data_IF_671705366395
#
_entry.id   IF_671705366395
#
_cell.length_a   1.000
_cell.length_b   1.000
_cell.length_c   1.000
_cell.angle_alpha   90.00
_cell.angle_beta   90.00
_cell.angle_gamma   90.00
#
_symmetry.space_group_name_H-M   'P 1'
#
loop_
_entity.id
_entity.type
_entity.pdbx_description
1 polymer ?
#
# COMPACT_ATOMS: atom_id res chain seq x y z
N UNK A 1 -52.07 -8.76 -2.93
CA UNK A 1 -51.95 -7.27 -3.50
C UNK A 1 -52.42 -7.36 -4.94
N UNK A 2 -53.10 -6.87 -5.22
CA UNK A 2 -53.44 -6.28 -6.66
C UNK A 2 -52.54 -5.53 -7.74
N UNK A 3 -52.27 -6.61 -9.11
CA UNK A 3 -51.28 -6.53 -10.01
C UNK A 3 -51.32 -4.54 -10.05
N UNK A 4 -50.22 -3.62 -10.20
CA UNK A 4 -50.46 -2.55 -10.50
C UNK A 4 -50.49 -2.40 -11.93
N UNK A 5 -51.66 -1.44 -12.43
CA UNK A 5 -51.80 -1.06 -13.63
C UNK A 5 -50.45 -1.45 -14.95
N UNK A 6 -50.75 -1.73 -15.58
CA UNK A 6 -49.58 -2.28 -16.84
C UNK A 6 -49.32 -0.61 -17.29
N UNK A 7 -50.43 0.37 -17.40
CA UNK A 7 -49.76 2.17 -17.66
C UNK A 7 -48.85 2.65 -16.85
N UNK A 8 -49.36 2.23 -15.32
CA UNK A 8 -48.43 3.60 -14.33
C UNK A 8 -47.10 2.18 -14.10
N UNK A 9 -47.13 0.55 -14.08
CA UNK A 9 -45.80 -0.04 -14.56
C UNK A 9 -44.64 0.61 -15.96
N UNK A 10 -45.72 0.72 -17.02
CA UNK A 10 -44.93 1.17 -18.01
C UNK A 10 -44.35 2.88 -17.42
N UNK A 11 -45.19 3.29 -17.36
CA UNK A 11 -44.79 4.93 -16.98
C UNK A 11 -43.68 4.77 -16.32
N UNK A 12 -43.72 4.50 -14.90
CA UNK A 12 -43.05 3.78 -13.96
C UNK A 12 -41.76 3.59 -14.47
N UNK A 13 -41.25 3.06 -15.23
CA UNK A 13 -40.36 2.06 -15.91
C UNK A 13 -39.90 2.99 -17.41
N UNK A 14 -40.57 3.94 -17.35
CA UNK A 14 -39.50 4.68 -18.81
C UNK A 14 -39.31 6.10 -17.70
N UNK A 15 -39.49 6.48 -16.57
CA UNK A 15 -39.29 7.31 -15.57
C UNK A 15 -38.19 7.02 -14.76
N UNK A 16 -38.20 5.61 -14.57
CA UNK A 16 -36.12 4.93 -13.68
C UNK A 16 -35.25 5.63 -15.09
N UNK A 17 -34.40 6.44 -14.56
CA UNK A 17 -32.88 6.79 -15.35
C UNK A 17 -32.24 6.29 -14.95
N UNK A 18 -31.57 5.67 -15.95
CA UNK A 18 -30.42 5.07 -14.96
C UNK A 18 -29.33 5.71 -14.51
N UNK A 19 -29.39 6.53 -14.49
CA UNK A 19 -28.24 8.15 -14.37
C UNK A 19 -28.85 9.29 -14.06
N UNK A 20 -28.46 9.93 -12.41
CA UNK A 20 -28.93 11.16 -12.16
C UNK A 20 -29.70 11.02 -11.28
N UNK A 21 -30.08 10.00 -10.11
CA UNK A 21 -31.05 10.01 -9.24
C UNK A 21 -30.85 10.73 -7.74
N UNK A 22 -31.76 11.42 -7.38
CA UNK A 22 -32.11 12.12 -6.52
C UNK A 22 -30.42 11.64 -5.79
N UNK A 23 -30.75 10.63 -4.88
CA UNK A 23 -29.68 10.04 -4.18
C UNK A 23 -28.35 10.34 -4.65
N UNK A 24 -28.01 10.01 -5.96
CA UNK A 24 -26.58 10.45 -6.79
C UNK A 24 -26.09 11.65 -6.33
N UNK A 25 -26.82 12.61 -6.91
CA UNK A 25 -26.70 14.03 -6.62
C UNK A 25 -26.31 14.25 -5.16
N UNK A 26 -27.25 13.96 -3.89
CA UNK A 26 -27.03 14.29 -2.55
C UNK A 26 -26.17 13.85 -2.14
N UNK A 27 -25.48 12.19 -2.34
CA UNK A 27 -23.51 11.85 -2.45
C UNK A 27 -22.76 12.58 -2.90
N UNK A 28 -22.85 12.81 -4.42
CA UNK A 28 -22.01 14.04 -4.80
C UNK A 28 -21.82 14.93 -3.91
N UNK A 29 -23.01 15.80 -3.49
CA UNK A 29 -22.61 17.25 -2.51
C UNK A 29 -22.52 16.89 -1.34
N UNK A 30 -22.23 15.90 -0.72
CA UNK A 30 -22.10 15.33 0.48
C UNK A 30 -20.37 14.91 0.18
N UNK A 31 -19.96 14.23 -0.72
CA UNK A 31 -18.45 14.18 -0.55
C UNK A 31 -17.73 14.81 -1.17
N UNK A 32 -18.14 16.27 -2.03
CA UNK A 32 -17.16 17.06 -2.06
C UNK A 32 -17.81 18.29 -1.13
N UNK A 33 -18.52 18.47 -0.30
CA UNK A 33 -18.93 19.49 0.96
C UNK A 33 -17.16 18.72 1.53
N UNK A 34 -16.98 17.66 2.27
CA UNK A 34 -15.57 16.80 2.54
C UNK A 34 -14.39 16.66 1.82
N UNK A 35 -14.17 17.74 0.43
CA UNK A 35 -13.26 17.84 -0.58
C UNK A 35 -12.43 16.62 -1.18
N UNK A 36 -13.24 16.23 -1.39
CA UNK A 36 -13.33 14.52 -1.90
C UNK A 36 -13.40 14.50 -3.38
N UNK A 37 -12.42 14.13 -3.84
CA UNK A 37 -12.33 14.20 -5.86
C UNK A 37 -12.59 12.91 -6.05
N UNK A 38 -13.67 13.10 -7.08
CA UNK A 38 -13.85 11.52 -7.62
C UNK A 38 -14.32 11.73 -9.00
N UNK A 39 -14.09 10.24 -9.67
CA UNK A 39 -14.52 10.27 -10.80
C UNK A 39 -15.81 9.85 -11.03
N UNK A 40 -16.93 10.13 -11.79
CA UNK A 40 -18.53 9.58 -12.15
C UNK A 40 -18.14 8.33 -13.13
N UNK A 41 -19.14 7.20 -13.10
CA UNK A 41 -19.49 6.11 -14.11
C UNK A 41 -17.80 5.64 -14.72
N UNK A 42 -17.13 5.71 -14.49
CA UNK A 42 -15.48 5.70 -14.80
C UNK A 42 -15.85 4.53 -16.22
N UNK A 43 -15.49 4.52 -17.40
CA UNK A 43 -16.08 3.52 -18.43
C UNK A 43 -14.25 2.90 -18.19
N UNK A 44 -13.39 3.24 -17.37
CA UNK A 44 -12.21 2.43 -17.42
C UNK A 44 -11.67 1.67 -16.27
N UNK A 45 -13.09 1.35 -15.48
CA UNK A 45 -13.30 0.65 -14.51
C UNK A 45 -14.29 -0.53 -14.94
N UNK A 46 -13.80 -1.20 -14.37
CA UNK A 46 -14.64 -2.60 -14.93
C UNK A 46 -16.16 -2.57 -13.74
N UNK A 47 -17.12 -2.90 -14.26
CA UNK A 47 -18.09 -2.74 -13.92
C UNK A 47 -19.16 -1.86 -13.87
N UNK A 48 -18.41 -0.19 -14.01
CA UNK A 48 -18.83 1.11 -14.41
C UNK A 48 -19.09 1.45 -13.16
N UNK A 49 -18.15 1.89 -12.16
CA UNK A 49 -18.59 2.15 -10.94
C UNK A 49 -19.31 3.67 -10.83
N UNK A 50 -20.55 3.71 -9.90
CA UNK A 50 -20.90 5.00 -10.09
C UNK A 50 -20.25 6.37 -9.51
N UNK A 51 -19.14 6.02 -8.63
CA UNK A 51 -18.08 7.11 -8.09
C UNK A 51 -16.96 5.63 -7.88
N UNK A 52 -15.74 6.69 -8.41
CA UNK A 52 -14.36 6.15 -8.50
C UNK A 52 -13.59 7.11 -8.30
N UNK A 53 -12.70 6.91 -6.64
CA UNK A 53 -11.63 7.59 -6.59
C UNK A 53 -10.13 6.50 -6.97
N UNK A 54 -9.68 6.78 -8.33
CA UNK A 54 -9.36 5.63 -9.02
C UNK A 54 -7.37 6.16 -8.31
N UNK A 55 -7.01 7.23 -8.08
CA UNK A 55 -5.63 7.46 -7.70
C UNK A 55 -5.55 6.28 -5.89
N UNK A 56 -6.63 6.30 -5.30
CA UNK A 56 -6.76 5.34 -4.60
C UNK A 56 -7.44 3.44 -4.86
N UNK A 57 -7.80 3.29 -6.03
CA UNK A 57 -8.27 2.30 -6.35
C UNK A 57 -9.17 2.05 -5.33
N UNK A 58 -10.05 2.59 -5.67
CA UNK A 58 -11.95 2.83 -4.70
C UNK A 58 -12.67 3.13 -5.59
N UNK A 59 -13.44 1.84 -5.63
CA UNK A 59 -14.77 1.60 -6.69
C UNK A 59 -16.13 1.83 -5.77
N UNK A 60 -17.50 2.40 -5.86
CA UNK A 60 -18.16 2.89 -4.74
C UNK A 60 -19.76 2.14 -6.11
N UNK A 61 -20.53 1.60 -6.06
CA UNK A 61 -21.94 1.28 -6.31
C UNK A 61 -22.68 1.60 -5.76
N UNK A 62 -23.63 2.37 -6.47
CA UNK A 62 -25.16 2.89 -5.52
C UNK A 62 -26.58 1.80 -5.92
N UNK A 63 -26.23 0.50 -5.45
CA UNK A 63 -27.10 -0.70 -5.97
C UNK A 63 -28.84 -0.34 -5.64
N UNK A 64 -30.08 -0.46 -6.34
CA UNK A 64 -31.48 -0.56 -6.31
C UNK A 64 -31.33 -1.75 -5.81
N UNK A 65 -32.11 -1.69 -4.81
CA UNK A 65 -32.48 -2.85 -4.08
C UNK A 65 -33.52 -4.00 -5.10
N UNK A 66 -34.15 -3.76 -6.49
CA UNK A 66 -34.98 -4.65 -6.93
C UNK A 66 -33.63 -4.80 -7.68
N UNK A 67 -32.93 -4.23 -8.46
CA UNK A 67 -32.41 -4.56 -9.95
C UNK A 67 -31.16 -5.66 -9.24
N UNK A 68 -30.23 -5.09 -8.07
CA UNK A 68 -29.67 -6.27 -8.03
C UNK A 68 -29.54 -7.35 -6.80
N UNK A 69 -30.89 -7.19 -6.03
CA UNK A 69 -31.25 -8.40 -5.44
C UNK A 69 -31.23 -8.69 -4.07
N UNK A 70 -31.46 -7.55 -3.27
CA UNK A 70 -31.76 -6.86 -1.97
C UNK A 70 -32.51 -7.93 -1.09
N UNK A 71 -31.52 -8.91 -0.21
CA UNK A 71 -32.60 -9.97 0.20
C UNK A 71 -33.37 -11.30 -1.09
N UNK A 72 -32.87 -11.21 -2.24
CA UNK A 72 -33.06 -11.90 -3.28
C UNK A 72 -34.42 -13.14 -2.12
N UNK A 73 -33.45 -14.07 -1.75
CA UNK A 73 -34.08 -14.99 -1.54
C UNK A 73 -35.56 -15.22 -0.95
N UNK A 74 -35.76 -14.11 0.00
CA UNK A 74 -36.86 -13.67 1.07
C UNK A 74 -38.30 -12.79 -0.45
N UNK A 75 -37.47 -11.90 -1.13
CA UNK A 75 -38.08 -10.86 -1.64
C UNK A 75 -38.33 -11.55 -3.36
N UNK A 76 -38.34 -12.60 -3.54
CA UNK A 76 -38.49 -13.38 -4.70
C UNK A 76 -39.97 -13.83 -5.08
N UNK A 77 -40.53 -14.17 -3.61
CA UNK A 77 -41.74 -14.52 -3.68
C UNK A 77 -42.95 -13.31 -3.75
N UNK A 78 -42.62 -12.26 -3.35
CA UNK A 78 -43.12 -11.39 -3.29
C UNK A 78 -42.89 -10.45 -5.07
N UNK A 79 -42.61 -10.71 -6.37
CA UNK A 79 -42.52 -10.32 -7.47
C UNK A 79 -43.61 -11.02 -7.87
N UNK A 80 -44.73 -10.45 -8.11
CA UNK A 80 -46.17 -10.93 -8.24
C UNK A 80 -46.37 -11.32 -10.31
N UNK A 81 -45.45 -10.00 -10.99
CA UNK A 81 -45.88 -9.90 -12.32
C UNK A 81 -44.17 -10.24 -13.03
N UNK A 82 -44.55 -11.07 -14.45
CA UNK A 82 -43.43 -11.50 -15.42
C UNK A 82 -42.37 -11.88 -14.80
N UNK A 83 -42.46 -12.54 -13.75
CA UNK A 83 -41.80 -13.91 -12.69
C UNK A 83 -40.79 -14.17 -13.66
N UNK A 84 -41.58 -14.65 -15.11
CA UNK A 84 -39.89 -15.74 -15.91
C UNK A 84 -39.06 -14.69 -16.58
N UNK A 85 -39.19 -13.20 -16.03
CA UNK A 85 -38.83 -12.60 -16.91
C UNK A 85 -37.46 -11.77 -16.00
N UNK A 86 -38.15 -11.25 -14.58
CA UNK A 86 -37.68 -10.80 -13.72
C UNK A 86 -36.68 -11.68 -12.65
N UNK A 87 -36.95 -12.84 -12.32
CA UNK A 87 -35.96 -13.47 -11.55
C UNK A 87 -35.07 -14.18 -12.39
N UNK A 88 -34.71 -14.32 -13.59
CA UNK A 88 -33.47 -14.67 -14.55
C UNK A 88 -33.09 -13.26 -14.50
N UNK A 89 -33.29 -12.62 -14.98
CA UNK A 89 -32.62 -10.95 -15.00
C UNK A 89 -31.77 -10.63 -13.71
N UNK A 90 -32.59 -10.74 -12.31
CA UNK A 90 -31.94 -10.27 -11.04
C UNK A 90 -31.26 -11.32 -10.95
N UNK A 91 -31.35 -12.74 -11.05
CA UNK A 91 -29.94 -13.88 -10.92
C UNK A 91 -28.78 -13.14 -11.48
N UNK A 92 -28.81 -13.10 -13.03
CA UNK A 92 -27.81 -12.60 -14.05
C UNK A 92 -26.79 -11.25 -13.31
N UNK A 93 -27.81 -10.22 -13.02
CA UNK A 93 -27.29 -9.40 -11.89
C UNK A 93 -26.66 -9.46 -11.22
N UNK A 94 -26.68 -10.00 -10.32
CA UNK A 94 -26.21 -10.74 -8.59
C UNK A 94 -25.04 -11.60 -9.29
N UNK A 95 -24.85 -12.77 -10.26
CA UNK A 95 -24.04 -13.15 -11.11
C UNK A 95 -23.16 -12.19 -11.51
N UNK A 96 -23.19 -11.15 -11.98
CA UNK A 96 -22.53 -10.32 -12.49
C UNK A 96 -22.26 -9.04 -11.39
N UNK A 97 -22.68 -8.70 -10.56
CA UNK A 97 -21.74 -7.71 -9.26
C UNK A 97 -20.49 -8.67 -9.06
N UNK A 98 -21.29 -10.34 -8.73
CA UNK A 98 -20.09 -11.29 -8.19
C UNK A 98 -18.86 -11.01 -8.91
N UNK A 99 -18.90 -10.82 -10.25
CA UNK A 99 -17.99 -10.92 -11.24
C UNK A 99 -17.04 -9.54 -11.47
N UNK A 100 -18.06 -8.66 -10.89
CA UNK A 100 -16.89 -7.37 -11.00
C UNK A 100 -16.61 -7.26 -9.48
N UNK A 101 -16.69 -7.60 -8.45
CA UNK A 101 -16.31 -7.48 -7.06
C UNK A 101 -14.74 -8.25 -7.54
N UNK A 102 -14.70 -9.76 -7.82
CA UNK A 102 -13.77 -9.94 -8.13
C UNK A 102 -12.42 -9.90 -8.99
N UNK A 103 -13.44 -9.03 -10.13
CA UNK A 103 -12.25 -8.75 -10.73
C UNK A 103 -11.29 -7.45 -11.02
N UNK A 104 -12.27 -6.78 -9.99
CA UNK A 104 -11.72 -5.73 -9.22
C UNK A 104 -10.74 -5.58 -7.84
N UNK A 105 -11.70 -6.73 -7.33
CA UNK A 105 -10.58 -6.62 -6.17
C UNK A 105 -9.21 -7.52 -6.90
N UNK A 106 -9.35 -8.03 -7.72
CA UNK A 106 -7.83 -8.66 -8.38
C UNK A 106 -7.03 -7.61 -8.71
N UNK A 107 -7.50 -6.48 -9.61
CA UNK A 107 -6.91 -5.27 -9.64
C UNK A 107 -6.61 -4.44 -8.82
N UNK A 108 -6.82 -4.26 -7.24
CA UNK A 108 -6.58 -4.32 -6.25
C UNK A 108 -7.44 -2.99 -5.84
N UNK A 109 -8.65 -3.19 -6.83
CA UNK A 109 -9.67 -1.91 -5.83
C UNK A 109 -10.33 -2.24 -4.86
N UNK A 110 -10.63 -1.27 -3.77
CA UNK A 110 -11.64 -1.58 -2.72
C UNK A 110 -12.94 -1.53 -3.54
N UNK A 111 -13.84 -2.21 -3.48
CA UNK A 111 -15.11 -2.14 -3.64
C UNK A 111 -15.86 -1.31 -2.38
N UNK A 112 -17.08 -1.00 -2.58
CA UNK A 112 -17.78 -0.34 -1.79
C UNK A 112 -19.12 -0.40 -2.45
N UNK A 113 -20.23 -1.05 -2.11
CA UNK A 113 -21.51 -1.42 -2.51
C UNK A 113 -22.24 -0.98 -1.16
N UNK A 114 -23.88 0.07 -1.70
CA UNK A 114 -24.41 0.54 -0.86
C UNK A 114 -25.61 0.43 -1.61
N UNK A 115 -26.89 0.14 -0.80
CA UNK A 115 -28.30 0.18 -1.03
C UNK A 115 -28.78 1.43 -1.29
N UNK A 116 -29.85 1.44 -2.41
CA UNK A 116 -30.18 3.18 -2.65
C UNK A 116 -31.12 3.69 -1.07
N UNK A 117 -32.06 2.76 -0.47
CA UNK A 117 -32.64 3.39 1.12
C UNK A 117 -31.37 3.33 1.86
N UNK A 118 -30.32 2.73 1.60
CA UNK A 118 -29.29 2.55 2.76
C UNK A 118 -28.35 4.42 2.64
N UNK A 119 -28.82 4.73 1.50
CA UNK A 119 -27.67 6.25 1.04
C UNK A 119 -29.27 7.30 1.21
N UNK A 120 -30.55 6.80 1.17
CA UNK A 120 -31.56 7.72 1.08
C UNK A 120 -31.17 8.02 2.88
N UNK A 121 -31.50 6.79 3.69
CA UNK A 121 -31.70 6.89 5.06
C UNK A 121 -30.81 7.37 5.98
N UNK A 122 -29.11 6.72 5.18
CA UNK A 122 -28.32 6.91 6.73
C UNK A 122 -27.16 7.38 5.83
N UNK A 123 -27.35 8.75 4.65
CA UNK A 123 -26.46 9.61 3.96
C UNK A 123 -25.01 9.99 4.72
N UNK A 124 -25.34 10.16 5.59
CA UNK A 124 -24.15 11.00 6.74
C UNK A 124 -22.95 9.55 7.18
N UNK A 125 -23.33 8.64 7.64
CA UNK A 125 -22.80 7.34 8.00
C UNK A 125 -22.17 6.64 6.41
N UNK A 126 -22.87 6.19 5.38
CA UNK A 126 -22.38 6.23 4.03
C UNK A 126 -21.40 6.94 4.06
N UNK A 127 -21.18 8.34 3.66
CA UNK A 127 -19.97 9.23 3.52
C UNK A 127 -19.63 8.76 4.17
N UNK A 128 -19.26 8.93 5.35
CA UNK A 128 -18.20 8.92 6.75
C UNK A 128 -17.31 7.57 6.62
N UNK A 129 -17.93 6.09 5.84
CA UNK A 129 -17.36 5.10 5.10
C UNK A 129 -16.80 5.32 4.27
N UNK A 130 -16.78 5.98 3.64
CA UNK A 130 -16.38 6.27 2.06
C UNK A 130 -15.26 7.26 2.26
N UNK A 131 -15.20 8.25 3.45
CA UNK A 131 -13.92 9.13 4.17
C UNK A 131 -13.14 7.69 5.11
N UNK A 132 -13.33 7.07 5.43
CA UNK A 132 -12.56 6.60 6.28
C UNK A 132 -12.40 5.57 5.84
N UNK A 133 -12.57 4.68 4.94
CA UNK A 133 -11.75 4.31 3.69
C UNK A 133 -11.06 4.66 2.64
N UNK A 134 -11.02 6.08 2.06
CA UNK A 134 -9.67 6.83 1.47
C UNK A 134 -8.79 7.38 2.42
N UNK A 135 -9.34 7.52 3.50
CA UNK A 135 -7.79 7.92 4.63
C UNK A 135 -7.15 6.89 5.09
N UNK A 136 -8.08 5.55 4.91
CA UNK A 136 -6.80 4.31 5.63
C UNK A 136 -6.28 3.89 3.88
N UNK A 137 -6.99 4.05 2.87
CA UNK A 137 -6.37 3.81 1.44
C UNK A 137 -5.22 4.63 1.42
N UNK A 138 -5.41 6.02 1.47
CA UNK A 138 -4.17 6.98 1.53
C UNK A 138 -3.03 7.14 2.42
N UNK A 139 -3.18 6.51 4.00
CA UNK A 139 -2.21 5.91 5.08
C UNK A 139 -1.67 4.79 4.23
N UNK A 140 -2.11 4.09 2.96
CA UNK A 140 -1.23 2.74 2.28
C UNK A 140 -0.64 3.23 1.28
N UNK A 141 -0.92 4.19 0.54
CA UNK A 141 -0.21 4.24 -1.04
C UNK A 141 0.45 5.67 0.04
N UNK A 142 0.25 6.56 0.59
CA UNK A 142 1.08 7.31 0.78
C UNK A 142 2.09 7.02 1.88
N UNK A 143 2.46 5.72 1.63
CA UNK A 143 3.66 5.26 2.82
C UNK A 143 4.74 5.88 2.79
N UNK A 144 5.40 7.12 1.63
CA UNK A 144 6.72 7.60 1.64
C UNK A 144 6.45 8.85 2.81
N UNK A 145 4.97 9.14 2.97
CA UNK A 145 4.93 9.66 4.36
C UNK A 145 4.54 9.23 5.42
N UNK A 146 4.80 8.06 5.52
CA UNK A 146 5.41 7.17 6.68
C UNK A 146 6.75 7.32 6.81
N UNK A 147 7.47 7.49 6.22
CA UNK A 147 9.15 7.65 6.36
C UNK A 147 9.46 8.32 7.51
N UNK A 148 9.84 8.23 8.65
CA UNK A 148 10.77 9.03 9.71
C UNK A 148 11.45 8.83 10.03
N UNK A 149 12.24 7.72 9.59
CA UNK A 149 13.69 7.00 10.18
C UNK A 149 14.29 7.19 8.70
N UNK A 150 15.69 7.87 8.67
CA UNK A 150 16.32 8.06 8.02
C UNK A 150 17.89 7.05 7.94
N UNK A 151 18.80 6.08 7.67
CA UNK A 151 19.86 5.54 8.08
C UNK A 151 20.42 5.52 6.91
N UNK A 152 22.34 4.85 7.23
CA UNK A 152 23.25 4.47 6.28
C UNK A 152 23.05 3.00 6.53
N UNK A 153 23.40 2.16 5.38
CA UNK A 153 24.10 0.96 5.87
C UNK A 153 25.58 0.82 4.57
N UNK A 154 26.68 0.30 4.85
CA UNK A 154 28.57 0.39 4.49
C UNK A 154 28.49 -1.14 4.68
N UNK A 155 28.26 -1.57 3.40
CA UNK A 155 29.14 -2.94 3.68
C UNK A 155 31.07 -2.67 3.08
N UNK A 156 31.96 -2.73 3.88
CA UNK A 156 33.62 -2.01 3.97
C UNK A 156 33.81 -3.41 3.04
N UNK A 157 34.35 -3.36 2.46
CA UNK A 157 35.40 -4.65 1.03
C UNK A 157 36.20 -4.46 1.21
N UNK A 158 36.95 -5.84 1.46
CA UNK A 158 38.45 -6.34 1.50
C UNK A 158 38.70 -7.30 1.52
N UNK A 159 39.84 -7.91 0.52
CA UNK A 159 40.08 -9.28 0.28
C UNK A 159 39.00 -9.87 -0.07
N UNK A 160 37.89 -9.70 -0.56
CA UNK A 160 36.75 -10.69 -0.96
C UNK A 160 35.58 -10.97 0.39
N UNK A 161 36.09 -10.25 1.41
CA UNK A 161 35.94 -9.70 2.10
C UNK A 161 34.58 -8.66 2.94
N UNK A 162 33.48 -8.95 4.01
CA UNK A 162 32.95 -7.96 3.97
C UNK A 162 33.03 -7.67 5.28
N UNK A 163 33.78 -6.38 6.34
CA UNK A 163 33.35 -6.21 7.29
C UNK A 163 31.66 -5.66 7.87
N UNK A 164 31.29 -6.81 8.90
CA UNK A 164 30.36 -6.66 9.54
C UNK A 164 30.01 -6.85 11.02
N UNK A 165 29.08 -6.00 11.45
CA UNK A 165 28.73 -6.24 13.07
C UNK A 165 27.81 -6.66 13.14
N UNK A 166 28.04 -8.19 14.26
CA UNK A 166 27.49 -9.01 15.09
C UNK A 166 27.01 -8.14 16.24
N UNK A 167 25.41 -7.62 16.47
CA UNK A 167 24.88 -7.36 17.27
C UNK A 167 24.86 -8.49 18.57
N UNK A 168 25.63 -8.08 19.59
CA UNK A 168 25.78 -9.08 20.55
C UNK A 168 25.44 -7.97 21.47
N UNK A 169 25.97 -6.52 21.87
CA UNK A 169 25.79 -5.89 23.30
C UNK A 169 24.72 -5.02 23.15
N UNK A 170 23.94 -4.35 22.40
CA UNK A 170 23.36 -2.97 22.91
C UNK A 170 21.60 -4.15 23.41
N UNK A 171 21.64 -3.01 24.57
CA UNK A 171 20.20 -3.67 25.29
C UNK A 171 18.88 -3.32 24.59
N UNK A 172 17.87 -3.67 24.62
CA UNK A 172 16.80 -3.96 23.80
C UNK A 172 16.76 -3.52 22.12
N UNK A 173 18.01 -4.45 21.67
CA UNK A 173 18.30 -4.05 20.43
C UNK A 173 16.83 -4.90 19.25
N UNK A 174 16.51 -4.03 18.36
CA UNK A 174 15.64 -4.92 17.25
C UNK A 174 16.76 -5.55 16.64
N UNK A 175 17.86 -5.79 16.23
CA UNK A 175 18.99 -6.27 15.69
C UNK A 175 19.91 -7.70 16.16
N UNK A 176 19.87 -7.91 17.91
CA UNK A 176 19.71 -8.63 18.29
C UNK A 176 20.37 -10.35 17.74
N UNK A 177 21.57 -10.45 17.89
CA UNK A 177 21.69 -11.68 17.35
C UNK A 177 22.16 -11.87 15.59
N UNK A 178 22.08 -10.80 15.09
CA UNK A 178 21.45 -10.19 13.66
C UNK A 178 23.01 -10.01 13.00
N UNK A 179 23.49 -10.53 12.24
CA UNK A 179 24.84 -9.87 11.45
C UNK A 179 24.55 -8.84 10.42
N UNK A 180 24.86 -7.49 10.54
CA UNK A 180 24.52 -6.25 9.60
C UNK A 180 25.77 -5.51 8.80
N UNK A 181 25.73 -5.06 7.66
CA UNK A 181 26.75 -3.93 7.76
C UNK A 181 26.54 -3.06 8.63
N UNK A 182 28.09 -1.76 8.69
CA UNK A 182 28.16 -1.14 9.18
C UNK A 182 27.11 0.56 9.32
N UNK A 183 26.90 1.08 9.88
CA UNK A 183 25.70 2.66 9.82
C UNK A 183 24.95 2.66 10.92
N UNK A 184 24.03 3.83 10.84
CA UNK A 184 23.15 4.64 11.54
C UNK A 184 22.60 5.44 11.13
N UNK A 185 21.81 6.73 12.23
CA UNK A 185 20.82 7.22 11.83
C UNK A 185 21.43 8.32 11.09
N UNK A 186 21.04 9.27 10.18
CA UNK A 186 20.78 10.81 9.74
C UNK A 186 21.04 11.62 10.91
N UNK A 187 21.70 12.68 10.98
CA UNK A 187 21.55 13.43 12.25
C UNK A 187 20.76 14.57 11.33
N UNK A 188 20.24 15.79 12.06
CA UNK A 188 19.87 17.02 11.69
C UNK A 188 20.60 17.61 10.56
N UNK A 189 20.48 17.97 9.49
CA UNK A 189 21.40 18.92 8.63
C UNK A 189 22.55 18.27 8.14
N UNK A 190 23.08 16.67 8.41
CA UNK A 190 23.29 15.65 8.11
C UNK A 190 22.91 15.45 6.32
N UNK A 191 24.21 15.62 5.74
CA UNK A 191 23.92 14.59 4.33
C UNK A 191 24.04 13.37 4.87
N UNK A 192 23.55 11.94 3.50
CA UNK A 192 24.06 10.55 3.88
C UNK A 192 24.85 9.92 3.97
N UNK A 193 26.17 10.56 3.08
CA UNK A 193 27.57 10.52 2.72
C UNK A 193 28.01 10.73 4.27
N UNK A 194 27.91 12.21 4.68
CA UNK A 194 28.64 13.10 5.62
C UNK A 194 27.79 11.23 7.13
N UNK A 195 26.90 11.44 7.44
CA UNK A 195 26.00 10.17 8.01
C UNK A 195 26.65 8.86 8.21
N UNK A 196 26.84 8.30 6.61
CA UNK A 196 28.02 6.89 6.20
C UNK A 196 29.42 6.97 7.24
N UNK A 197 30.05 8.34 6.90
CA UNK A 197 31.57 8.42 7.21
C UNK A 197 31.79 8.57 8.92
N UNK A 198 30.60 8.88 9.25
CA UNK A 198 30.60 9.32 10.90
C UNK A 198 29.73 7.94 11.24
N UNK A 199 28.95 7.64 11.27
CA UNK A 199 28.81 6.07 11.70
C UNK A 199 29.78 5.25 11.57
N UNK A 200 30.42 5.13 10.43
CA UNK A 200 31.90 3.86 10.44
C UNK A 200 33.01 4.33 11.05
N UNK A 201 33.03 5.70 10.96
CA UNK A 201 34.25 6.10 12.06
C UNK A 201 34.11 5.73 13.95
N UNK A 202 32.61 6.03 13.83
CA UNK A 202 32.44 5.95 15.18
C UNK A 202 32.41 4.04 15.99
N UNK A 203 31.84 3.15 14.58
CA UNK A 203 31.81 2.11 15.34
C UNK A 203 32.71 0.95 15.01
N UNK A 204 33.37 1.49 13.71
CA UNK A 204 34.93 0.66 13.38
C UNK A 204 36.06 1.50 13.39
N UNK A 205 36.63 2.75 13.42
CA UNK A 205 37.46 3.12 13.79
C UNK A 205 37.69 3.91 12.14
N UNK A 206 37.47 3.17 11.46
CA UNK A 206 38.19 3.40 10.04
C UNK A 206 37.50 4.61 9.26
N UNK A 207 38.57 5.13 8.51
CA UNK A 207 38.13 6.33 7.64
C UNK A 207 37.74 6.34 6.10
N UNK A 208 36.59 6.54 5.63
CA UNK A 208 36.75 6.48 4.45
C UNK A 208 36.82 7.30 3.34
N UNK A 209 37.91 6.23 2.74
CA UNK A 209 38.73 7.25 1.50
C UNK A 209 37.64 6.59 -0.37
N UNK A 210 37.32 5.78 -0.23
CA UNK A 210 36.37 5.49 -1.72
C UNK A 210 35.11 4.85 -1.04
N UNK A 211 34.30 5.33 -2.10
CA UNK A 211 33.24 4.27 -1.91
C UNK A 211 32.21 4.49 -2.80
N UNK A 212 30.73 3.41 -2.82
CA UNK A 212 30.12 3.64 -4.01
C UNK A 212 28.70 3.27 -3.49
N UNK A 213 27.73 4.34 -4.07
CA UNK A 213 26.87 4.79 -4.15
C UNK A 213 25.55 3.85 -4.14
N UNK A 214 24.62 2.44 -3.71
CA UNK A 214 24.17 1.43 -4.79
C UNK A 214 22.92 1.67 -4.53
N UNK A 215 22.19 2.57 -4.07
CA UNK A 215 20.90 3.29 -3.75
C UNK A 215 19.69 3.33 -2.52
N UNK A 216 18.74 4.00 -3.04
CA UNK A 216 18.00 4.01 -1.40
C UNK A 216 16.80 2.47 -1.29
N UNK A 217 16.86 2.11 -0.05
CA UNK A 217 16.24 0.90 0.38
C UNK A 217 14.54 1.59 1.25
N UNK A 218 13.58 1.40 0.90
CA UNK A 218 12.46 1.89 1.71
C UNK A 218 12.02 0.29 2.40
N UNK A 219 12.33 -0.13 3.96
CA UNK A 219 12.03 -0.42 4.40
C UNK A 219 10.41 -0.74 4.96
N UNK A 220 9.55 -1.34 4.84
CA UNK A 220 8.11 -1.36 5.32
C UNK A 220 7.52 -2.15 6.20
N UNK A 221 7.46 -2.05 7.16
CA UNK A 221 7.08 -2.95 8.31
C UNK A 221 5.66 -2.87 8.92
N UNK A 222 4.66 -3.79 9.13
CA UNK A 222 3.76 -2.65 10.07
C UNK A 222 4.19 -3.32 11.84
N UNK A 223 5.36 -3.65 12.01
CA UNK A 223 6.20 -4.15 13.60
C UNK A 223 6.95 -3.15 13.65
N UNK A 224 7.60 -2.09 12.70
CA UNK A 224 8.91 -1.30 13.17
C UNK A 224 8.34 0.11 12.25
N UNK A 225 8.89 1.32 12.46
CA UNK A 225 9.09 2.36 11.66
C UNK A 225 9.52 2.49 10.26
N UNK A 226 8.48 2.86 9.40
CA UNK A 226 8.60 2.79 8.23
C UNK A 226 10.67 3.56 7.96
N UNK A 227 11.19 3.37 7.60
CA UNK A 227 12.71 3.40 7.48
C UNK A 227 13.13 3.63 5.78
N UNK A 228 14.00 4.45 5.51
CA UNK A 228 14.50 5.10 4.62
C UNK A 228 16.23 3.78 4.84
N UNK A 229 16.47 3.13 4.24
CA UNK A 229 18.40 2.92 4.48
C UNK A 229 18.60 3.36 3.16
N UNK A 230 20.05 4.07 3.17
CA UNK A 230 21.07 4.37 1.87
C UNK A 230 22.18 3.38 1.85
N UNK A 231 22.03 2.97 1.02
CA UNK A 231 23.18 1.34 0.55
C UNK A 231 24.02 1.94 0.33
N UNK A 232 25.75 1.74 0.88
CA UNK A 232 26.72 1.86 0.32
C UNK A 232 27.66 0.91 0.06
N UNK A 233 28.65 0.60 -0.31
CA UNK A 233 29.72 -0.33 -0.38
C UNK A 233 31.37 0.94 -0.10
N UNK A 234 32.40 0.32 0.40
CA UNK A 234 33.35 0.94 1.11
C UNK A 234 34.43 0.29 -0.09
N UNK A 235 35.08 0.82 -0.50
CA UNK A 235 36.41 0.52 -1.50
C UNK A 235 37.62 0.39 -1.04
N UNK A 236 37.43 1.68 -0.33
CA UNK A 236 38.50 1.79 0.45
C UNK A 236 38.99 2.47 1.77
N UNK A 237 39.74 2.33 2.19
CA UNK A 237 39.33 2.73 3.77
C UNK A 237 40.91 3.38 4.39
N UNK A 238 40.87 4.19 5.72
CA UNK A 238 42.37 3.99 6.20
C UNK A 238 42.10 4.28 7.39
N UNK A 239 43.17 3.84 8.33
CA UNK A 239 43.13 3.72 10.17
C UNK A 239 42.95 2.37 10.28
N UNK A 240 42.83 2.18 11.84
CA UNK A 240 42.89 0.93 12.72
C UNK A 240 41.76 0.59 13.07
N UNK A 241 41.12 -0.45 13.20
CA UNK A 241 40.21 -0.67 13.50
C UNK A 241 39.63 -0.83 15.23
N UNK A 242 38.77 -0.48 15.79
CA UNK A 242 38.37 -0.07 17.44
C UNK A 242 37.17 -1.06 17.36
N UNK A 243 37.18 -1.38 18.64
CA UNK A 243 36.18 -2.18 19.74
C UNK A 243 34.95 -1.30 19.03
N UNK A 244 33.91 -1.99 18.81
CA UNK A 244 32.63 -1.45 18.83
C UNK A 244 31.79 -1.59 20.30
N UNK A 245 30.86 -0.42 20.34
CA UNK A 245 29.97 -0.51 21.88
C UNK A 245 28.61 -1.28 21.10
N UNK A 246 28.40 -1.26 20.00
CA UNK A 246 27.08 -2.18 19.82
C UNK A 246 27.29 -3.87 19.84
N UNK A 247 28.35 -3.99 19.55
CA UNK A 247 28.56 -5.41 18.76
C UNK A 247 29.95 -5.81 18.75
N UNK A 248 29.92 -7.14 18.18
CA UNK A 248 31.61 -7.33 17.48
C UNK A 248 31.82 -7.62 16.21
N UNK A 249 32.81 -6.73 15.93
CA UNK A 249 33.29 -6.93 14.39
C UNK A 249 33.84 -7.78 13.45
N UNK A 250 33.48 -8.10 12.52
CA UNK A 250 34.47 -8.94 11.34
C UNK A 250 34.60 -9.35 10.57
N UNK A 251 35.74 -9.77 9.70
CA UNK A 251 35.76 -9.64 8.47
C UNK A 251 35.12 -11.32 8.13
N UNK A 252 34.02 -11.37 7.36
CA UNK A 252 32.93 -12.39 6.68
C UNK A 252 33.44 -12.25 5.32
N UNK A 253 33.66 -13.55 4.54
CA UNK A 253 34.19 -13.89 2.98
C UNK A 253 32.61 -13.73 2.52
N UNK A 254 32.50 -13.38 1.58
CA UNK A 254 31.02 -12.99 0.57
C UNK A 254 30.79 -14.66 0.27
N UNK A 255 31.57 -15.25 0.35
CA UNK A 255 30.58 -16.47 0.08
C UNK A 255 30.45 -17.16 1.28
N UNK A 256 30.36 -16.90 2.00
CA UNK A 256 29.31 -17.39 3.93
C UNK A 256 28.37 -16.49 4.93
N UNK A 257 28.38 -15.18 3.99
CA UNK A 257 26.99 -14.65 4.07
C UNK A 257 26.05 -14.88 3.92
N UNK A 258 25.42 -16.14 3.06
CA UNK A 258 24.00 -16.65 3.19
C UNK A 258 23.69 -17.49 4.49
N UNK A 259 24.78 -17.86 5.27
CA UNK A 259 24.93 -18.81 6.58
C UNK A 259 24.73 -18.06 7.06
N UNK A 260 24.77 -16.67 7.45
CA UNK A 260 24.54 -15.78 8.59
C UNK A 260 23.33 -15.31 8.91
N UNK A 261 23.22 -15.51 10.29
CA UNK A 261 21.56 -14.85 10.53
C UNK A 261 21.39 -13.30 10.45
N UNK A 262 21.05 -13.30 9.58
CA UNK A 262 20.12 -11.91 8.64
C UNK A 262 19.31 -11.69 8.73
N UNK A 263 18.81 -10.29 8.04
CA UNK A 263 17.94 -9.83 7.98
C UNK A 263 17.48 -10.09 6.34
N UNK A 264 16.25 -11.05 6.02
CA UNK A 264 16.35 -11.58 4.99
C UNK A 264 15.63 -10.37 3.64
N UNK A 265 15.88 -9.01 4.40
CA UNK A 265 15.50 -7.90 2.99
C UNK A 265 16.95 -7.82 2.35
N UNK A 266 17.99 -7.99 3.51
CA UNK A 266 19.47 -7.55 3.26
C UNK A 266 19.90 -8.83 2.02
N UNK A 267 19.37 -10.10 2.26
CA UNK A 267 19.76 -11.02 1.54
C UNK A 267 19.47 -10.76 -0.15
N UNK A 268 17.98 -9.18 -0.67
CA UNK A 268 17.65 -9.61 -1.64
C UNK A 268 18.69 -8.05 -2.16
N UNK A 269 19.50 -7.38 -1.42
CA UNK A 269 20.28 -6.85 -2.08
C UNK A 269 21.73 -7.09 -2.38
N UNK A 270 21.94 -7.50 -1.58
CA UNK A 270 23.61 -8.09 -1.36
C UNK A 270 24.29 -8.89 -2.51
N UNK A 271 23.55 -9.25 -3.27
CA UNK A 271 24.09 -9.74 -4.79
C UNK A 271 23.73 -8.69 -5.49
N UNK A 272 23.54 -7.49 -5.42
CA UNK A 272 23.51 -6.11 -6.07
C UNK A 272 25.27 -5.32 -6.23
N UNK A 273 25.72 -5.78 -4.92
CA UNK A 273 26.36 -4.56 -4.39
C UNK A 273 27.77 -5.51 -5.08
N UNK A 274 27.91 -6.46 -6.13
CA UNK A 274 28.47 -6.96 -7.20
C UNK A 274 28.85 -6.36 -8.16
N UNK A 275 27.71 -5.95 -8.44
CA UNK A 275 27.30 -5.24 -9.36
C UNK A 275 28.16 -4.16 -10.04
N UNK A 276 28.75 -3.35 -11.16
CA UNK A 276 28.73 -1.87 -11.33
C UNK A 276 28.07 -1.12 -10.50
N UNK A 277 27.92 -0.31 -9.63
CA UNK A 277 27.33 0.57 -8.79
C UNK A 277 27.06 1.64 -10.53
N UNK A 278 26.11 1.41 -10.42
CA UNK A 278 25.44 3.11 -11.24
C UNK A 278 25.59 4.45 -10.81
N UNK A 279 26.31 5.35 -11.05
CA UNK A 279 26.87 6.48 -11.06
C UNK A 279 25.67 7.57 -10.77
N UNK A 280 24.80 7.71 -10.22
CA UNK A 280 23.63 8.88 -10.71
C UNK A 280 24.14 9.86 -11.29
N UNK A 281 25.39 10.29 -11.38
CA UNK A 281 26.08 11.30 -11.17
C UNK A 281 27.10 11.18 -11.71
N UNK A 282 27.48 10.76 -13.06
CA UNK A 282 28.28 11.02 -14.17
C UNK A 282 27.93 12.06 -14.88
#
# INVERSE_FOLDING_TARGET
MAPRDPKVVSYTMSHIRGKNTGLELAMRKALSDRGIHYRLYSPRVYGHPDICIQNLKIAVFCDSEFWHGYRFEENQAKILTHRSYWIPKIERNIARDQEVNRTLASQGYLVLRYWGKEIENELPRVVDEICAAISQRKRLLDWRKQIRLFTTLAYIEKDGSFLLLHRTKKKNDFNEGKWIGVGGKLEPGETMVQAMKREIKEETGLQVEGYAYYGKIDFLNDSCPAERMYLFKVTSFSGDERECDEGDLAWVKKEEMDKLPMWEGDKAFLPLLEKEAKTPFQ
#
